data_IF_704008526690
#
_entry.id   IF_704008526690
#
_cell.length_a   1.000
_cell.length_b   1.000
_cell.length_c   1.000
_cell.angle_alpha   90.00
_cell.angle_beta   90.00
_cell.angle_gamma   90.00
#
_symmetry.space_group_name_H-M   'P 1'
#
loop_
_entity.id
_entity.type
_entity.pdbx_description
1 polymer ?
#
# COMPACT_ATOMS: atom_id res chain seq x y z
N UNK A 1 -1.11 -20.23 0.46
CA UNK A 1 -1.33 -18.56 0.89
C UNK A 1 -2.84 -18.17 0.97
N UNK A 2 -2.57 -18.05 2.42
CA UNK A 2 -3.41 -18.14 3.62
C UNK A 2 -3.75 -16.30 3.46
N UNK A 3 -2.90 -15.70 3.19
CA UNK A 3 -3.33 -14.63 3.30
C UNK A 3 -4.28 -13.46 2.88
N UNK A 4 -4.54 -14.62 1.17
CA UNK A 4 -5.88 -13.67 0.33
C UNK A 4 -6.72 -13.73 0.90
N UNK A 5 -7.47 -14.88 1.97
CA UNK A 5 -9.10 -14.96 2.19
C UNK A 5 -8.84 -14.37 4.03
N UNK A 6 -8.32 -14.03 4.46
CA UNK A 6 -8.21 -13.90 5.94
C UNK A 6 -8.40 -13.03 6.28
N UNK A 7 -9.61 -13.09 6.97
CA UNK A 7 -10.54 -11.61 7.19
C UNK A 7 -10.51 -11.39 8.93
N UNK A 8 -9.41 -10.23 9.05
CA UNK A 8 -9.44 -9.54 10.55
C UNK A 8 -10.98 -9.68 11.74
N UNK A 9 -10.69 -10.45 12.37
CA UNK A 9 -11.67 -10.56 13.39
C UNK A 9 -10.98 -9.10 14.57
N UNK A 10 -11.33 -8.43 14.96
CA UNK A 10 -11.16 -7.81 16.17
C UNK A 10 -11.86 -8.26 17.38
N UNK A 11 -11.01 -8.89 18.60
CA UNK A 11 -11.62 -9.17 19.64
C UNK A 11 -11.27 -7.70 20.98
N UNK A 12 -12.48 -6.54 20.87
CA UNK A 12 -11.60 -5.98 21.80
C UNK A 12 -12.13 -6.21 23.27
N UNK A 13 -11.10 -6.11 23.79
CA UNK A 13 -11.54 -6.02 25.45
C UNK A 13 -11.75 -4.91 26.11
N UNK A 14 -12.89 -4.25 25.99
CA UNK A 14 -13.23 -3.30 26.94
C UNK A 14 -12.64 -3.45 28.57
N UNK A 15 -11.35 -2.59 28.46
CA UNK A 15 -10.88 -2.49 29.42
C UNK A 15 -11.10 -0.55 30.44
N UNK A 16 -11.11 -0.52 31.45
CA UNK A 16 -11.99 0.68 32.04
C UNK A 16 -11.03 1.90 31.38
N UNK A 17 -9.68 1.60 31.22
CA UNK A 17 -8.43 2.72 30.51
C UNK A 17 -8.73 2.93 29.35
N UNK A 18 -9.28 1.79 28.65
CA UNK A 18 -9.41 2.13 26.93
C UNK A 18 -10.21 3.43 26.73
N UNK A 19 -9.85 4.44 26.15
CA UNK A 19 -10.18 5.54 25.45
C UNK A 19 -11.08 5.59 24.73
N UNK A 20 -11.93 5.81 23.94
CA UNK A 20 -13.53 5.72 22.78
C UNK A 20 -12.39 5.16 21.21
N UNK A 21 -11.75 3.89 21.71
CA UNK A 21 -11.46 2.67 20.59
C UNK A 21 -12.41 2.35 19.69
N UNK A 22 -12.96 3.27 18.71
CA UNK A 22 -13.61 2.83 17.68
C UNK A 22 -13.23 1.33 16.93
N UNK A 23 -14.53 0.27 17.19
CA UNK A 23 -14.11 -0.98 16.43
C UNK A 23 -13.80 -0.54 14.89
N UNK A 24 -14.79 0.45 14.52
CA UNK A 24 -15.04 0.27 12.70
C UNK A 24 -13.55 1.00 12.58
N UNK A 25 -13.14 1.88 12.84
CA UNK A 25 -11.86 2.34 12.92
C UNK A 25 -10.61 1.07 12.86
N UNK A 26 -10.24 0.68 14.25
CA UNK A 26 -9.60 -0.82 14.04
C UNK A 26 -9.54 -1.66 12.98
N UNK A 27 -11.03 -1.89 12.77
CA UNK A 27 -11.35 -3.09 11.64
C UNK A 27 -10.61 -2.59 10.32
N UNK A 28 -10.96 -1.12 10.13
CA UNK A 28 -10.60 -0.69 8.90
C UNK A 28 -9.52 -0.24 8.51
N UNK A 29 -8.56 0.08 10.09
CA UNK A 29 -7.09 0.24 9.83
C UNK A 29 -6.26 -1.20 9.73
N UNK A 30 -6.86 -2.08 10.12
CA UNK A 30 -6.54 -3.92 9.93
C UNK A 30 -6.44 -3.74 8.72
N UNK A 31 -7.45 -3.89 7.86
CA UNK A 31 -7.60 -4.35 6.60
C UNK A 31 -6.80 -3.55 5.85
N UNK A 32 -6.51 -2.34 5.77
CA UNK A 32 -5.49 -1.79 5.08
C UNK A 32 -3.70 -1.86 5.34
N UNK A 33 -3.53 -2.50 6.52
CA UNK A 33 -2.29 -3.59 6.49
C UNK A 33 -2.19 -4.65 6.16
N UNK A 34 -3.55 -5.01 5.88
CA UNK A 34 -3.88 -6.85 4.86
C UNK A 34 -3.43 -6.78 3.63
N UNK A 35 -4.01 -5.73 2.77
CA UNK A 35 -4.22 -5.15 1.64
C UNK A 35 -2.73 -4.65 1.42
N UNK A 36 -2.21 -3.71 2.41
CA UNK A 36 -0.53 -3.43 2.11
C UNK A 36 0.25 -4.82 2.19
N UNK A 37 0.17 -5.26 2.92
CA UNK A 37 0.66 -6.53 3.02
C UNK A 37 0.79 -7.63 1.92
N UNK A 38 -0.12 -7.49 1.39
CA UNK A 38 -0.29 -8.11 0.34
C UNK A 38 0.25 -7.74 -0.99
N UNK A 39 0.54 -6.52 -1.59
CA UNK A 39 0.64 -5.43 -2.17
C UNK A 39 2.51 -5.96 -2.24
N UNK A 40 3.07 -5.91 -0.65
CA UNK A 40 4.43 -5.57 -0.40
C UNK A 40 4.84 -7.34 -1.22
N UNK A 41 4.39 -8.19 -0.73
CA UNK A 41 4.95 -9.79 -0.91
C UNK A 41 4.80 -9.58 -2.47
N UNK A 42 3.59 -9.37 -2.93
CA UNK A 42 3.60 -9.43 -4.91
C UNK A 42 4.69 -8.61 -4.99
N UNK A 43 5.24 -7.55 -4.40
CA UNK A 43 6.35 -6.88 -4.83
C UNK A 43 7.62 -7.75 -4.87
N UNK A 44 7.81 -8.24 -3.20
CA UNK A 44 8.94 -9.10 -2.77
C UNK A 44 9.32 -10.44 -3.15
N UNK A 45 8.18 -11.11 -3.80
CA UNK A 45 8.20 -12.39 -4.19
C UNK A 45 7.40 -12.64 -5.12
N UNK A 46 7.82 -12.23 -6.67
CA UNK A 46 6.83 -12.48 -7.93
C UNK A 46 6.33 -13.54 -8.26
N UNK A 47 7.42 -14.62 -7.52
CA UNK A 47 7.32 -16.27 -7.54
C UNK A 47 5.88 -17.04 -6.77
N UNK A 48 6.08 -16.31 -5.99
CA UNK A 48 5.00 -16.33 -4.86
C UNK A 48 3.59 -15.75 -5.23
N UNK A 49 3.52 -15.03 -6.36
CA UNK A 49 1.96 -14.90 -6.37
C UNK A 49 1.37 -15.69 -6.81
N UNK A 50 0.00 -16.03 -6.44
CA UNK A 50 -0.66 -16.73 -6.79
C UNK A 50 -0.71 -16.47 -8.42
N UNK A 51 -0.72 -17.78 -9.31
CA UNK A 51 -0.25 -17.75 -10.64
C UNK A 51 -1.13 -16.90 -11.35
N UNK A 52 -1.00 -16.19 -11.90
CA UNK A 52 -1.21 -14.98 -12.25
C UNK A 52 -1.98 -15.75 -14.11
N UNK A 53 -3.01 -16.65 -14.06
CA UNK A 53 -3.32 -17.63 -14.87
C UNK A 53 -2.26 -18.43 -15.35
N UNK A 54 -2.34 -19.43 -14.76
CA UNK A 54 -2.28 -20.96 -15.81
C UNK A 54 -3.57 -21.21 -16.01
N UNK A 55 -3.38 -21.06 -17.97
CA UNK A 55 -4.14 -21.41 -18.55
C UNK A 55 -4.68 -22.62 -18.51
N UNK A 56 -6.15 -23.21 -17.88
CA UNK A 56 -6.52 -24.12 -18.12
C UNK A 56 -7.10 -24.68 -16.92
N UNK A 57 -7.15 -24.14 -15.52
CA UNK A 57 -7.66 -24.62 -14.04
C UNK A 57 -8.85 -24.64 -13.99
N UNK A 58 -10.29 -24.70 -14.04
CA UNK A 58 -11.10 -24.74 -13.72
C UNK A 58 -11.61 -24.77 -12.37
N UNK A 59 -12.41 -23.23 -12.11
CA UNK A 59 -12.80 -22.63 -10.54
C UNK A 59 -11.73 -22.71 -9.34
N UNK A 60 -11.12 -21.50 -9.55
CA UNK A 60 -10.67 -21.33 -8.15
C UNK A 60 -11.95 -19.49 -8.15
N UNK A 61 -12.05 -19.43 -6.61
CA UNK A 61 -12.92 -18.16 -6.58
C UNK A 61 -12.46 -16.96 -6.99
N UNK A 62 -13.05 -15.96 -7.52
CA UNK A 62 -12.63 -14.93 -8.36
C UNK A 62 -11.75 -13.93 -6.96
N UNK A 63 -10.63 -14.10 -7.10
CA UNK A 63 -9.70 -13.52 -6.02
C UNK A 63 -9.29 -12.48 -6.30
N UNK A 64 -9.24 -11.11 -6.09
CA UNK A 64 -9.05 -10.02 -6.18
C UNK A 64 -6.93 -10.73 -6.52
N UNK A 65 -6.70 -10.63 -7.18
CA UNK A 65 -5.80 -11.36 -7.91
C UNK A 65 -4.62 -10.64 -8.76
N UNK A 66 -5.27 -9.20 -8.67
CA UNK A 66 -4.34 -7.60 -9.51
C UNK A 66 -3.95 -6.73 -8.69
N UNK A 67 -2.38 -6.25 -9.00
CA UNK A 67 -2.31 -5.58 -8.09
C UNK A 67 -3.20 -4.00 -8.09
N UNK A 68 -4.04 -3.52 -9.19
CA UNK A 68 -4.60 -2.81 -9.75
C UNK A 68 -5.83 -2.45 -8.97
N UNK A 69 -5.89 -3.95 -8.72
CA UNK A 69 -7.35 -4.52 -7.89
C UNK A 69 -7.62 -4.05 -6.06
N UNK A 70 -6.09 -4.63 -6.01
CA UNK A 70 -6.02 -4.16 -4.46
C UNK A 70 -5.47 -2.77 -4.02
N UNK A 71 -5.10 -2.09 -5.56
CA UNK A 71 -4.79 -0.11 -4.78
C UNK A 71 -5.93 0.16 -5.04
N UNK A 72 -6.97 -0.29 -6.12
CA UNK A 72 -8.31 0.00 -5.41
C UNK A 72 -9.17 -0.25 -4.28
N UNK A 73 -8.99 -1.67 -4.05
CA UNK A 73 -9.46 -1.86 -2.28
C UNK A 73 -8.55 -0.97 -1.59
N UNK A 74 -7.72 -0.76 -1.62
CA UNK A 74 -6.99 0.22 -0.45
C UNK A 74 -7.84 1.74 -0.61
N UNK A 75 -8.02 2.24 -1.90
CA UNK A 75 -8.48 3.97 -1.87
C UNK A 75 -10.07 3.29 -1.08
N UNK A 76 -11.05 2.48 -1.32
CA UNK A 76 -12.24 2.45 -0.66
C UNK A 76 -12.10 1.82 0.61
N UNK A 77 -10.97 1.72 1.40
CA UNK A 77 -10.81 1.47 2.61
C UNK A 77 -10.34 2.96 3.04
N UNK A 78 -9.17 3.79 2.62
CA UNK A 78 -9.08 5.02 2.73
C UNK A 78 -10.08 6.18 2.69
N UNK A 79 -11.12 6.00 1.97
CA UNK A 79 -12.19 7.05 1.87
C UNK A 79 -12.94 6.40 3.21
N UNK A 80 -13.44 5.75 3.84
CA UNK A 80 -14.27 5.02 5.05
C UNK A 80 -13.45 5.34 6.14
N UNK A 81 -11.81 6.04 6.67
CA UNK A 81 -11.04 6.22 7.75
C UNK A 81 -11.16 7.32 7.54
N UNK A 82 -11.17 8.40 8.91
CA UNK A 82 -11.66 9.52 8.49
C UNK A 82 -10.62 10.36 8.89
N UNK A 83 -8.64 9.23 9.32
CA UNK A 83 -7.57 10.25 9.20
C UNK A 83 -6.64 8.60 9.16
N UNK A 84 -5.99 8.49 8.19
CA UNK A 84 -5.30 7.57 7.75
C UNK A 84 -3.60 8.05 8.83
N UNK A 85 -3.77 6.74 9.94
CA UNK A 85 -2.70 7.37 10.87
C UNK A 85 -1.79 6.17 10.72
N UNK A 86 -1.57 5.35 9.54
CA UNK A 86 -0.57 4.04 8.66
C UNK A 86 0.12 4.44 7.79
N UNK A 87 1.47 5.20 8.05
CA UNK A 87 2.17 5.58 7.12
C UNK A 87 2.71 4.72 6.01
N UNK A 88 3.23 3.57 6.59
CA UNK A 88 3.78 1.94 5.87
C UNK A 88 2.93 1.58 5.12
N UNK A 89 1.22 1.19 5.40
CA UNK A 89 0.21 0.77 4.19
C UNK A 89 0.38 1.54 3.37
N UNK A 90 0.24 3.09 3.50
CA UNK A 90 -0.10 4.37 2.69
C UNK A 90 1.37 4.38 1.96
N UNK A 91 2.35 4.04 2.04
CA UNK A 91 3.90 4.40 1.47
C UNK A 91 3.63 2.80 0.71
N UNK A 92 3.25 1.99 0.98
CA UNK A 92 3.24 0.29 -0.21
C UNK A 92 2.35 0.88 -1.52
N UNK A 93 0.87 1.54 -0.85
CA UNK A 93 -0.15 1.74 -1.91
C UNK A 93 0.53 2.82 -2.35
N UNK A 94 1.26 3.68 -2.46
CA UNK A 94 1.70 4.47 -2.92
C UNK A 94 2.64 4.60 -4.01
N UNK A 95 3.99 3.21 -3.68
CA UNK A 95 4.53 2.62 -4.67
C UNK A 95 4.23 1.81 -5.62
N UNK A 96 2.89 1.46 -5.63
CA UNK A 96 1.58 0.96 -6.62
C UNK A 96 0.79 1.56 -7.53
N UNK A 97 0.77 2.52 -7.24
CA UNK A 97 -0.18 3.60 -8.18
C UNK A 97 0.47 4.09 -9.19
N UNK A 98 -0.20 4.15 -10.67
CA UNK A 98 0.01 4.65 -11.69
C UNK A 98 -0.36 5.61 -12.39
N UNK A 99 -1.52 5.74 -12.03
CA UNK A 99 -2.54 7.00 -12.60
C UNK A 99 -2.14 8.49 -11.80
N UNK A 100 -2.04 9.29 -12.43
CA UNK A 100 -2.02 10.64 -11.75
C UNK A 100 -3.12 11.19 -10.96
N UNK A 101 -4.15 10.98 -11.19
CA UNK A 101 -5.23 10.84 -9.83
C UNK A 101 -4.85 9.80 -8.86
N UNK A 102 -4.89 9.17 -9.23
CA UNK A 102 -4.56 8.56 -7.66
C UNK A 102 -3.10 9.01 -6.82
N UNK A 103 -2.56 9.54 -8.06
CA UNK A 103 -1.03 10.26 -7.02
C UNK A 103 -1.53 11.54 -6.30
N UNK A 104 -2.22 11.80 -6.62
CA UNK A 104 -2.74 13.23 -6.29
C UNK A 104 -3.26 13.02 -5.21
N UNK A 105 -4.29 11.65 -5.15
CA UNK A 105 -5.22 11.87 -3.93
C UNK A 105 -4.25 10.80 -2.82
N UNK A 106 -3.41 10.49 -3.02
CA UNK A 106 -2.07 9.70 -1.94
C UNK A 106 -1.26 11.04 -1.33
N UNK A 107 -1.15 12.42 -2.44
CA UNK A 107 -0.21 13.35 -1.93
C UNK A 107 -1.64 13.95 -0.79
N UNK A 108 -2.67 14.02 -1.19
CA UNK A 108 -3.55 14.50 -0.34
C UNK A 108 -3.63 13.70 1.36
N UNK A 109 -4.12 12.43 0.98
CA UNK A 109 -3.83 11.38 2.19
C UNK A 109 -2.55 11.88 3.23
N UNK A 110 -0.99 12.31 2.63
CA UNK A 110 0.14 12.38 3.09
C UNK A 110 -0.21 13.86 3.90
N UNK A 111 -0.83 15.10 3.29
CA UNK A 111 -0.66 15.88 3.98
C UNK A 111 -1.66 16.36 5.03
N UNK A 112 -3.05 15.54 4.57
CA UNK A 112 -3.99 15.38 5.97
C UNK A 112 -3.19 14.56 7.01
N UNK A 113 -2.60 13.80 6.72
CA UNK A 113 -1.91 12.57 7.60
C UNK A 113 -1.28 13.61 8.49
N UNK A 114 -0.17 14.27 8.03
CA UNK A 114 0.89 15.08 8.45
C UNK A 114 0.46 16.23 9.14
N UNK A 115 -0.69 17.12 8.95
CA UNK A 115 -1.17 17.86 9.64
C UNK A 115 -2.11 17.34 10.76
N UNK A 116 -2.80 15.99 11.21
CA UNK A 116 -3.55 15.90 12.38
C UNK A 116 -2.94 15.04 12.91
N UNK A 117 -2.16 14.59 12.65
CA UNK A 117 -0.92 13.64 13.74
C UNK A 117 0.14 13.84 14.05
N UNK A 118 0.75 15.05 13.44
CA UNK A 118 2.53 15.98 13.77
C UNK A 118 3.79 14.68 13.94
N UNK A 119 3.14 12.77 13.43
CA UNK A 119 3.88 12.23 12.85
C UNK A 119 5.02 12.53 12.02
N UNK A 120 6.26 12.81 12.17
CA UNK A 120 7.25 13.94 11.61
C UNK A 120 7.34 12.83 10.61
N UNK A 121 7.32 11.13 10.22
CA UNK A 121 7.68 10.54 9.34
C UNK A 121 6.52 10.43 8.26
N UNK A 122 5.77 11.76 7.80
CA UNK A 122 4.87 11.70 6.78
C UNK A 122 5.67 12.53 5.74
N UNK A 123 6.15 13.69 6.31
CA UNK A 123 7.08 14.63 5.12
C UNK A 123 8.15 13.65 4.23
N UNK A 124 9.26 13.05 5.28
CA UNK A 124 9.86 11.80 5.01
C UNK A 124 9.35 10.76 4.37
N UNK A 125 8.61 9.87 4.06
CA UNK A 125 7.75 9.19 3.43
C UNK A 125 7.52 9.96 1.79
N UNK A 126 6.61 10.88 1.74
CA UNK A 126 6.00 11.45 1.01
C UNK A 126 7.65 11.91 -0.08
N UNK A 127 8.12 12.15 0.56
CA UNK A 127 9.58 13.09 -0.08
C UNK A 127 10.34 11.19 -0.84
N UNK A 128 10.14 10.25 -0.17
CA UNK A 128 10.01 8.93 -1.06
C UNK A 128 9.81 8.33 -1.75
N UNK A 129 8.33 8.93 -2.02
CA UNK A 129 7.03 8.46 -2.80
C UNK A 129 7.54 9.06 -4.17
N UNK A 130 7.43 10.69 -3.85
CA UNK A 130 8.23 11.00 -4.88
C UNK A 130 9.21 10.98 -5.74
N UNK A 131 10.10 10.78 -5.02
CA UNK A 131 11.56 10.29 -5.79
C UNK A 131 11.35 8.97 -6.37
N UNK A 132 10.50 8.12 -6.12
CA UNK A 132 9.95 6.94 -6.49
C UNK A 132 9.43 7.41 -7.94
N UNK A 133 8.31 7.88 -7.60
CA UNK A 133 7.68 7.93 -9.02
C UNK A 133 8.67 9.00 -10.49
N UNK A 134 9.53 9.93 -9.56
CA UNK A 134 10.33 10.01 -10.49
C UNK A 134 11.20 9.73 -11.38
N UNK A 135 11.56 8.78 -10.63
CA UNK A 135 12.71 7.57 -11.02
C UNK A 135 11.84 6.96 -12.01
N UNK A 136 10.16 6.25 -12.14
CA UNK A 136 9.39 5.27 -12.39
C UNK A 136 9.21 5.82 -14.03
N UNK A 137 9.00 7.12 -14.18
CA UNK A 137 8.49 8.11 -14.98
C UNK A 137 9.94 8.40 -16.23
N UNK A 138 10.98 8.74 -15.60
CA UNK A 138 12.17 8.79 -16.03
C UNK A 138 12.54 7.92 -17.06
N UNK A 139 12.63 6.31 -15.79
CA UNK A 139 13.24 5.14 -16.67
C UNK A 139 11.81 5.05 -17.70
N UNK A 140 10.44 5.36 -17.26
CA UNK A 140 9.22 4.69 -18.69
C UNK A 140 9.46 5.10 -19.63
N UNK A 141 10.24 6.61 -19.94
CA UNK A 141 10.32 7.76 -21.09
C UNK A 141 11.75 6.76 -22.19
N UNK A 142 12.68 6.48 -21.16
CA UNK A 142 13.81 5.77 -21.66
C UNK A 142 13.38 4.26 -21.92
N UNK A 143 12.58 3.73 -20.76
CA UNK A 143 12.18 1.93 -21.69
C UNK A 143 11.39 1.99 -22.68
N UNK A 144 11.00 2.76 -23.32
CA UNK A 144 9.95 2.87 -24.96
C UNK A 144 10.76 2.36 -25.72
N UNK A 145 12.50 1.87 -25.31
CA UNK A 145 13.91 1.32 -25.91
C UNK A 145 14.15 -0.13 -24.79
N UNK A 146 12.62 -1.11 -25.12
CA UNK A 146 12.71 -2.71 -24.98
C UNK A 146 12.99 -3.03 -23.90
N UNK A 147 12.17 -2.44 -22.76
CA UNK A 147 12.08 -3.87 -21.34
C UNK A 147 11.37 -3.51 -20.12
N UNK A 148 10.17 -2.88 -20.75
CA UNK A 148 9.07 -2.44 -19.34
C UNK A 148 8.91 -4.12 -17.84
N UNK A 149 10.05 -3.60 -17.14
CA UNK A 149 10.00 -4.48 -15.74
C UNK A 149 9.35 -3.07 -14.90
N UNK A 150 8.10 -3.75 -14.37
CA UNK A 150 7.64 -2.45 -13.36
C UNK A 150 9.10 -2.81 -12.30
N UNK A 151 9.56 -1.29 -12.13
CA UNK A 151 10.55 -1.14 -11.34
C UNK A 151 10.36 -1.73 -9.61
N UNK A 152 11.35 -2.40 -9.26
CA UNK A 152 11.01 -3.02 -7.92
C UNK A 152 11.97 -1.22 -7.22
N UNK A 153 10.72 -0.79 -6.64
CA UNK A 153 10.67 0.47 -5.65
C UNK A 153 12.30 0.34 -4.60
N UNK A 154 12.25 -1.10 -4.29
CA UNK A 154 13.50 -1.47 -3.36
C UNK A 154 14.71 -1.00 -4.08
N UNK A 155 15.06 -1.27 -5.14
CA UNK A 155 16.28 -1.03 -5.76
C UNK A 155 16.58 0.77 -6.00
N UNK A 156 15.22 1.39 -5.56
CA UNK A 156 15.28 2.73 -5.48
C UNK A 156 15.86 3.14 -4.33
N UNK A 157 15.21 3.02 -3.50
CA UNK A 157 15.77 2.49 -1.85
C UNK A 157 16.82 1.92 -1.44
N UNK A 158 18.05 2.84 -2.21
CA UNK A 158 19.38 2.77 -1.75
C UNK A 158 19.97 3.15 -0.84
N UNK A 159 20.91 3.03 0.03
CA UNK A 159 21.47 3.38 1.33
C UNK A 159 21.76 4.66 1.72
N UNK A 160 21.43 5.64 0.84
CA UNK A 160 21.64 7.32 1.03
C UNK A 160 19.98 7.50 1.65
N UNK A 161 19.12 7.38 1.24
CA UNK A 161 17.64 7.66 1.57
C UNK A 161 17.30 7.42 2.57
N UNK A 162 17.86 6.68 3.45
CA UNK A 162 17.93 5.64 4.52
C UNK A 162 16.74 4.45 4.59
N UNK A 163 16.29 3.98 5.37
CA UNK A 163 15.11 3.12 5.59
C UNK A 163 14.43 4.09 6.01
N UNK A 164 13.31 3.68 5.22
CA UNK A 164 12.08 5.54 6.06
C UNK A 164 11.19 4.40 7.67
N UNK A 165 11.44 5.50 8.21
CA UNK A 165 11.05 5.19 9.67
C UNK A 165 9.39 5.00 9.64
N UNK A 166 9.68 3.56 9.51
CA UNK A 166 8.13 3.07 9.89
C UNK A 166 8.26 2.27 11.55
N UNK A 167 9.23 2.58 12.20
CA UNK A 167 9.75 1.72 13.06
C UNK A 167 8.83 2.64 14.40
#
# INVERSE_FOLDING_TARGET
MRLLSLRQEVCIWSDKCAGHISRTQVHLTAEFYRVAAILYLYNTYPGAAPSLERPGSPMSPKAITSISALVRQAFMLLDRMDVCASPWPLFIVACNVKEDRDRIEIMRLFDEGSKERRIGNYDVVMGLVKAIWNRVDLNSDQAREGSARVSDWREFVDVRMGIPPFA
#
